data_IF_311075082001
#
_entry.id   IF_311075082001
#
_cell.length_a   1.000
_cell.length_b   1.000
_cell.length_c   1.000
_cell.angle_alpha   90.00
_cell.angle_beta   90.00
_cell.angle_gamma   90.00
#
_symmetry.space_group_name_H-M   'P 1'
#
loop_
_entity.id
_entity.type
_entity.pdbx_description
1 polymer ?
#
# COMPACT_ATOMS: atom_id res chain seq x y z
N UNK A 1 15.42 -6.72 1.25
CA UNK A 1 16.14 -5.88 -0.10
C UNK A 1 16.24 -7.16 -1.03
N UNK A 2 16.96 -8.15 -0.65
CA UNK A 2 17.09 -9.60 -1.83
C UNK A 2 15.48 -9.53 -2.38
N UNK A 3 14.60 -10.10 -1.46
CA UNK A 3 13.40 -10.39 -2.05
C UNK A 3 12.91 -8.78 -2.75
N UNK A 4 12.93 -7.51 -2.67
CA UNK A 4 12.58 -6.47 -3.31
C UNK A 4 13.14 -6.75 -4.67
N UNK A 5 14.49 -7.15 -4.80
CA UNK A 5 14.69 -7.55 -6.34
C UNK A 5 14.67 -8.44 -6.99
N UNK A 6 14.04 -9.35 -5.96
CA UNK A 6 13.50 -10.69 -6.85
C UNK A 6 12.44 -10.50 -7.30
N UNK A 7 11.43 -9.55 -6.48
CA UNK A 7 10.01 -9.12 -6.87
C UNK A 7 9.88 -8.26 -8.55
N UNK A 8 11.30 -7.33 -8.20
CA UNK A 8 11.50 -6.70 -9.96
C UNK A 8 11.56 -7.70 -10.73
N UNK A 9 12.63 -8.58 -10.79
CA UNK A 9 13.04 -9.73 -11.64
C UNK A 9 11.71 -10.17 -12.51
N UNK A 10 11.10 -10.82 -11.51
CA UNK A 10 10.24 -11.84 -11.30
C UNK A 10 8.77 -11.00 -12.32
N UNK A 11 8.71 -9.70 -11.77
CA UNK A 11 7.61 -9.08 -12.40
C UNK A 11 7.95 -9.03 -13.55
N UNK A 12 9.30 -8.14 -14.01
CA UNK A 12 9.69 -8.06 -15.51
C UNK A 12 9.51 -9.56 -16.51
N UNK A 13 10.20 -10.78 -15.57
CA UNK A 13 9.97 -11.83 -16.23
C UNK A 13 8.43 -12.41 -17.06
N UNK A 14 7.30 -11.72 -16.29
CA UNK A 14 6.31 -12.05 -16.24
C UNK A 14 5.48 -11.12 -16.76
N UNK A 15 6.05 -10.21 -17.39
CA UNK A 15 5.89 -9.00 -18.07
C UNK A 15 6.47 -8.85 -19.55
N UNK A 16 7.24 -9.74 -19.58
CA UNK A 16 7.44 -9.63 -20.76
C UNK A 16 6.94 -11.07 -21.28
N UNK A 17 6.79 -12.13 -20.63
CA UNK A 17 6.43 -13.42 -21.08
C UNK A 17 4.71 -13.20 -20.35
N UNK A 18 3.90 -11.98 -21.08
CA UNK A 18 2.48 -12.15 -20.49
C UNK A 18 1.66 -12.92 -21.58
N UNK A 19 1.98 -14.17 -22.04
CA UNK A 19 0.75 -15.25 -22.59
C UNK A 19 0.86 -16.22 -21.89
N UNK A 20 1.13 -16.63 -20.46
CA UNK A 20 1.36 -17.59 -19.71
C UNK A 20 1.53 -16.71 -18.13
N UNK A 21 0.46 -17.23 -17.20
CA UNK A 21 0.72 -16.75 -15.75
C UNK A 21 1.73 -17.83 -15.20
N UNK A 22 3.36 -17.01 -15.08
CA UNK A 22 3.62 -18.23 -14.58
C UNK A 22 3.91 -17.68 -13.03
N UNK A 23 3.12 -16.44 -12.55
CA UNK A 23 3.20 -15.82 -11.42
C UNK A 23 1.74 -14.74 -11.22
N UNK A 24 1.07 -15.81 -10.32
CA UNK A 24 -0.36 -14.99 -9.95
C UNK A 24 -1.48 -15.96 -9.95
N UNK A 25 -2.84 -15.17 -10.18
CA UNK A 25 -4.48 -16.08 -9.90
C UNK A 25 -5.05 -15.65 -10.94
N UNK A 26 -5.41 -14.60 -11.75
CA UNK A 26 -6.16 -14.42 -12.77
C UNK A 26 -5.32 -14.24 -13.91
N UNK A 27 -6.46 -14.12 -14.66
CA UNK A 27 -5.99 -13.70 -16.25
C UNK A 27 -5.44 -12.51 -16.74
N UNK A 28 -4.63 -12.17 -17.86
CA UNK A 28 -4.19 -11.04 -18.18
C UNK A 28 -5.50 -10.52 -18.86
N UNK A 29 -5.69 -9.15 -18.14
CA UNK A 29 -6.46 -8.65 -18.74
C UNK A 29 -6.03 -7.24 -19.13
N UNK A 30 -6.13 -6.68 -20.38
CA UNK A 30 -5.88 -5.56 -20.23
C UNK A 30 -6.32 -4.39 -20.14
N UNK A 31 -6.05 -3.94 -19.27
CA UNK A 31 -6.74 -2.76 -18.79
C UNK A 31 -5.69 -1.35 -18.89
N UNK A 32 -6.54 0.10 -19.09
CA UNK A 32 -6.02 1.42 -19.26
C UNK A 32 -4.77 0.99 -20.56
N UNK A 33 -4.73 0.43 -21.46
CA UNK A 33 -3.86 0.01 -22.60
C UNK A 33 -2.70 -0.84 -22.61
N UNK A 34 -2.51 -1.33 -20.93
CA UNK A 34 -1.28 -2.31 -21.03
C UNK A 34 -1.72 -3.40 -20.29
N UNK A 35 -0.91 -4.42 -20.14
CA UNK A 35 -1.47 -6.02 -19.54
C UNK A 35 -1.22 -5.33 -17.82
N UNK A 36 -2.49 -5.80 -17.26
CA UNK A 36 -2.25 -5.30 -16.02
C UNK A 36 -1.63 -7.05 -14.99
N UNK A 37 -0.34 -6.58 -14.59
CA UNK A 37 0.17 -8.01 -13.70
C UNK A 37 -0.21 -7.77 -12.13
N UNK A 38 -1.07 -8.79 -11.80
CA UNK A 38 -1.37 -8.35 -10.40
C UNK A 38 -0.19 -9.50 -9.65
N UNK A 39 1.35 -8.96 -9.30
CA UNK A 39 2.22 -9.81 -8.53
C UNK A 39 2.47 -9.70 -6.96
N UNK A 40 2.21 -11.07 -6.65
CA UNK A 40 2.53 -11.44 -5.57
C UNK A 40 3.59 -10.67 -4.72
N UNK A 41 3.18 -10.62 -3.46
CA UNK A 41 4.09 -9.82 -2.27
C UNK A 41 4.87 -8.08 -2.64
N UNK A 42 3.86 -7.83 -3.21
CA UNK A 42 3.79 -6.30 -3.06
C UNK A 42 4.24 -5.86 -2.23
N UNK A 43 3.76 -5.42 -1.18
CA UNK A 43 3.96 -5.20 0.80
C UNK A 43 5.92 -5.24 0.47
N UNK A 44 6.17 -6.41 0.30
CA UNK A 44 7.92 -6.84 0.45
C UNK A 44 8.47 -5.73 -0.63
N UNK A 45 8.08 -5.39 -2.15
CA UNK A 45 8.33 -4.56 -2.66
C UNK A 45 8.10 -3.22 -2.51
N UNK A 46 7.32 -2.88 -1.80
CA UNK A 46 6.99 -0.90 -1.27
C UNK A 46 7.76 -1.17 -0.18
N UNK A 47 8.01 -2.16 0.49
CA UNK A 47 8.60 -1.77 1.83
C UNK A 47 10.24 -1.59 1.15
N UNK A 48 10.83 -2.97 0.29
CA UNK A 48 12.33 -2.56 -0.59
C UNK A 48 12.24 -1.02 -0.47
N UNK A 49 11.17 -0.90 -1.97
CA UNK A 49 11.47 0.45 -2.27
C UNK A 49 11.66 1.73 -1.08
N UNK A 50 10.41 1.84 0.07
CA UNK A 50 11.09 2.89 0.94
C UNK A 50 12.22 2.98 2.00
N UNK A 51 13.14 1.30 1.83
CA UNK A 51 14.10 1.31 2.42
C UNK A 51 15.08 1.69 1.39
N UNK A 52 15.22 1.62 0.43
CA UNK A 52 16.41 2.22 -0.71
C UNK A 52 16.18 3.60 -0.71
N UNK A 53 15.02 4.58 -0.98
CA UNK A 53 14.89 5.93 -0.29
C UNK A 53 15.41 6.50 0.87
N UNK A 54 15.30 5.43 1.79
CA UNK A 54 15.34 5.83 3.22
C UNK A 54 17.32 5.54 3.41
N UNK A 55 17.91 5.17 2.72
CA UNK A 55 19.30 4.94 2.48
C UNK A 55 19.92 6.05 1.56
N UNK A 56 19.08 6.48 0.49
CA UNK A 56 20.02 7.59 -0.23
C UNK A 56 20.08 8.90 0.76
N UNK A 57 19.12 9.05 1.61
CA UNK A 57 19.66 10.22 2.51
C UNK A 57 20.31 10.13 3.83
N UNK A 58 20.83 8.63 3.96
CA UNK A 58 21.72 8.54 5.44
C UNK A 58 22.94 8.81 4.81
N UNK A 59 23.49 9.52 5.94
CA UNK A 59 24.83 9.68 6.08
C UNK A 59 25.88 8.93 5.46
N UNK A 60 25.77 7.61 6.22
CA UNK A 60 26.64 6.57 6.00
C UNK A 60 26.58 5.90 4.60
N UNK A 61 25.48 6.23 3.67
CA UNK A 61 25.53 5.55 2.70
C UNK A 61 26.49 5.34 1.84
N UNK A 62 27.31 3.97 1.34
CA UNK A 62 28.62 4.30 0.16
C UNK A 62 28.09 4.57 -0.95
N UNK A 63 26.76 3.55 -1.65
CA UNK A 63 26.35 3.49 -2.62
C UNK A 63 24.90 3.98 -3.10
N UNK A 64 24.83 5.26 -2.82
CA UNK A 64 23.50 6.50 -2.85
C UNK A 64 23.09 6.21 -4.48
N UNK A 65 23.64 6.27 -5.35
CA UNK A 65 23.00 6.36 -6.95
C UNK A 65 22.68 4.84 -7.05
N UNK A 66 23.39 3.68 -6.59
CA UNK A 66 22.81 2.67 -6.37
C UNK A 66 20.81 2.49 -5.99
N UNK A 67 20.86 3.49 -4.87
CA UNK A 67 19.81 3.04 -3.91
C UNK A 67 18.70 3.48 -4.44
N UNK A 68 19.13 4.97 -5.41
CA UNK A 68 17.98 6.03 -6.35
C UNK A 68 17.68 5.37 -7.30
N UNK A 69 19.21 4.86 -8.17
CA UNK A 69 17.98 3.82 -9.31
C UNK A 69 17.11 2.97 -8.76
N UNK A 70 17.31 2.23 -7.76
CA UNK A 70 16.14 1.19 -7.22
C UNK A 70 14.76 1.52 -6.95
N UNK A 71 14.90 3.01 -6.32
CA UNK A 71 13.89 3.44 -6.07
C UNK A 71 13.25 3.90 -7.19
N UNK A 72 13.87 4.72 -8.01
CA UNK A 72 13.46 4.84 -9.38
C UNK A 72 12.66 3.38 -10.26
N UNK A 73 13.11 2.52 -10.54
CA UNK A 73 12.85 1.43 -10.81
C UNK A 73 11.79 0.67 -10.16
N UNK A 74 11.72 0.98 -8.88
CA UNK A 74 10.56 0.86 -7.75
C UNK A 74 8.98 1.94 -8.28
N UNK A 75 9.53 3.19 -8.93
CA UNK A 75 8.40 4.14 -9.44
C UNK A 75 7.99 3.41 -10.96
N UNK A 76 8.52 3.12 -11.50
CA UNK A 76 8.27 2.28 -12.79
C UNK A 76 7.57 1.43 -12.74
N UNK A 77 8.35 0.00 -12.12
CA UNK A 77 7.02 -0.99 -12.08
C UNK A 77 5.70 -0.43 -11.36
N UNK A 78 5.57 0.33 -10.30
CA UNK A 78 4.87 0.88 -9.85
C UNK A 78 3.97 1.40 -10.92
N UNK A 79 4.25 1.91 -11.69
CA UNK A 79 3.47 2.87 -13.13
C UNK A 79 3.11 1.54 -13.81
N UNK A 80 3.78 0.56 -14.45
CA UNK A 80 3.49 -0.24 -15.44
C UNK A 80 2.18 -1.52 -14.81
N UNK A 81 2.16 -1.60 -13.34
CA UNK A 81 0.96 -2.17 -12.65
C UNK A 81 -0.58 -1.35 -12.49
N UNK A 82 -0.09 -0.02 -13.15
CA UNK A 82 -1.43 1.14 -13.91
C UNK A 82 -2.24 0.73 -12.41
N UNK A 83 -1.58 1.06 -10.90
CA UNK A 83 -2.81 1.47 -10.31
C UNK A 83 -2.69 2.41 -9.47
N UNK A 84 -3.22 3.45 -9.79
CA UNK A 84 -3.15 4.91 -9.60
C UNK A 84 -2.98 4.93 -8.45
N UNK A 85 -3.98 4.57 -6.97
CA UNK A 85 -3.58 5.26 -6.02
C UNK A 85 -2.23 4.88 -5.09
N UNK A 86 -1.52 3.49 -5.51
CA UNK A 86 -0.45 3.33 -5.01
C UNK A 86 0.80 3.83 -5.86
N UNK A 87 0.64 4.54 -7.16
CA UNK A 87 1.39 5.46 -7.85
C UNK A 87 1.73 6.94 -6.92
N UNK A 88 0.51 7.23 -6.84
CA UNK A 88 0.10 8.66 -5.65
C UNK A 88 0.60 8.41 -4.07
N UNK A 89 0.37 7.41 -3.68
CA UNK A 89 0.50 6.98 -2.61
C UNK A 89 2.29 6.87 -2.47
N UNK A 90 2.96 6.17 -3.10
CA UNK A 90 4.37 5.96 -3.37
C UNK A 90 4.85 7.27 -3.02
N UNK A 91 5.09 8.07 -4.42
CA UNK A 91 5.08 9.36 -4.81
C UNK A 91 5.41 10.45 -3.62
N UNK A 92 4.28 10.29 -2.67
CA UNK A 92 3.60 11.24 -1.74
C UNK A 92 4.79 10.38 -0.57
N UNK A 93 5.07 9.64 -0.16
CA UNK A 93 5.56 8.69 0.66
C UNK A 93 7.23 8.93 0.12
N UNK A 94 7.77 9.38 -1.15
CA UNK A 94 8.86 9.26 -1.17
C UNK A 94 9.29 11.39 -1.06
N UNK A 95 8.27 11.69 -1.64
CA UNK A 95 8.40 13.26 -1.26
C UNK A 95 8.64 14.01 0.37
N UNK A 96 7.90 13.46 1.05
CA UNK A 96 6.96 13.29 2.52
C UNK A 96 8.72 13.01 2.89
N UNK A 97 9.71 12.04 2.71
CA UNK A 97 11.02 11.33 2.27
C UNK A 97 12.13 12.70 2.80
N UNK A 98 12.22 12.97 1.40
CA UNK A 98 13.54 14.03 1.23
C UNK A 98 12.88 15.33 1.78
N UNK A 99 11.95 15.63 1.79
CA UNK A 99 10.96 16.87 2.31
C UNK A 99 11.53 16.93 3.85
N UNK A 100 11.92 15.85 4.69
CA UNK A 100 12.29 16.11 5.89
C UNK A 100 13.73 15.81 6.23
N UNK A 101 14.56 15.02 4.83
CA UNK A 101 15.40 14.20 5.51
C UNK A 101 16.77 15.24 4.79
N UNK A 102 16.62 16.07 3.85
CA UNK A 102 17.85 16.69 2.63
C UNK A 102 17.55 18.56 3.34
N UNK A 103 19.17 18.73 2.52
CA UNK A 103 18.91 20.57 2.88
C UNK A 103 18.04 21.18 2.14
N UNK A 104 17.67 22.51 2.68
CA UNK A 104 16.33 23.36 1.85
C UNK A 104 16.72 23.58 0.36
N UNK A 105 18.01 23.95 -0.23
CA UNK A 105 18.15 23.54 -1.98
C UNK A 105 17.66 22.30 -2.47
N UNK A 106 17.96 21.33 -1.61
CA UNK A 106 17.57 19.67 -2.48
C UNK A 106 16.10 19.36 -1.87
N UNK A 107 14.86 20.19 -1.13
CA UNK A 107 13.98 20.36 -1.17
C UNK A 107 12.96 21.11 -1.95
N UNK A 108 13.88 22.26 -2.65
CA UNK A 108 13.33 23.05 -3.75
C UNK A 108 13.36 22.07 -4.83
N UNK A 109 14.54 21.64 -5.27
CA UNK A 109 15.17 20.90 -6.27
C UNK A 109 14.02 19.41 -6.45
N UNK A 110 13.67 18.94 -5.65
CA UNK A 110 12.76 17.89 -5.49
C UNK A 110 11.08 18.51 -5.46
N UNK A 111 10.75 19.28 -5.01
CA UNK A 111 9.29 20.03 -5.27
C UNK A 111 9.41 19.93 -6.80
N UNK A 112 10.54 20.94 -7.57
CA UNK A 112 10.43 21.13 -8.52
C UNK A 112 10.51 19.82 -10.06
N UNK A 113 11.07 18.97 -9.45
CA UNK A 113 11.95 17.49 -9.90
C UNK A 113 9.94 17.05 -9.94
N UNK A 114 9.30 16.75 -8.83
CA UNK A 114 7.75 16.09 -9.15
C UNK A 114 6.75 16.93 -9.82
N UNK A 115 6.79 18.32 -9.84
CA UNK A 115 5.95 19.19 -10.34
C UNK A 115 5.99 19.22 -11.57
N UNK A 116 7.71 19.30 -12.14
CA UNK A 116 8.04 18.51 -13.62
C UNK A 116 7.77 17.53 -14.04
N UNK A 117 7.86 16.26 -13.28
CA UNK A 117 7.61 14.84 -13.62
C UNK A 117 6.03 14.52 -13.90
N UNK A 118 5.27 15.19 -12.72
CA UNK A 118 3.36 15.38 -13.14
C UNK A 118 3.15 16.17 -14.33
N UNK A 119 3.57 17.82 -15.02
CA UNK A 119 3.34 17.76 -16.08
C UNK A 119 3.33 17.28 -17.05
N UNK A 120 5.05 16.46 -16.91
CA UNK A 120 5.31 15.82 -18.41
C UNK A 120 4.22 14.70 -18.36
N UNK A 121 3.46 13.78 -17.21
CA UNK A 121 2.79 12.70 -17.44
C UNK A 121 1.35 13.04 -17.90
N UNK A 122 0.89 14.30 -16.93
CA UNK A 122 -0.11 14.93 -17.45
C UNK A 122 -0.56 15.15 -19.12
N UNK A 123 0.56 15.65 -19.57
CA UNK A 123 0.55 16.41 -21.59
C UNK A 123 1.36 14.99 -21.51
N UNK A 124 1.89 13.70 -21.59
CA UNK A 124 2.31 12.69 -22.12
C UNK A 124 1.27 12.07 -22.85
N UNK A 125 0.88 11.90 -24.19
CA UNK A 125 0.15 11.21 -24.97
C UNK A 125 0.55 9.53 -25.02
N UNK A 126 0.96 8.72 -24.06
CA UNK A 126 1.42 7.45 -23.64
C UNK A 126 0.31 7.04 -23.74
N UNK A 127 0.23 6.04 -23.71
CA UNK A 127 -1.50 4.54 -23.24
C UNK A 127 -1.42 4.88 -22.06
N UNK A 128 -0.33 4.88 -21.17
CA UNK A 128 -0.87 4.53 -19.83
C UNK A 128 -1.26 5.53 -19.01
N UNK A 129 -0.68 7.19 -19.70
CA UNK A 129 -0.83 8.32 -19.13
C UNK A 129 -2.44 9.05 -19.74
N UNK A 130 -2.79 8.70 -20.81
CA UNK A 130 -4.43 8.79 -21.52
C UNK A 130 -5.25 7.59 -20.68
N UNK A 131 -4.94 6.49 -20.84
CA UNK A 131 -5.93 5.51 -19.89
C UNK A 131 -6.10 5.42 -18.99
N UNK A 132 -5.17 6.20 -18.08
CA UNK A 132 -5.57 6.44 -16.20
C UNK A 132 -6.24 7.55 -16.27
N UNK A 133 -5.94 8.79 -16.90
CA UNK A 133 -7.14 10.02 -17.38
C UNK A 133 -7.93 9.97 -17.59
N UNK A 134 -8.50 9.09 -18.77
CA UNK A 134 -10.08 8.61 -19.49
C UNK A 134 -10.99 8.08 -17.92
N UNK A 135 -9.99 6.78 -17.31
CA UNK A 135 -10.69 5.90 -16.30
C UNK A 135 -11.43 7.27 -15.36
N UNK A 136 -10.02 8.07 -15.00
CA UNK A 136 -10.40 9.06 -13.72
C UNK A 136 -11.63 9.85 -14.00
N UNK A 137 -12.00 10.20 -15.66
CA UNK A 137 -13.36 11.09 -15.71
C UNK A 137 -14.12 10.09 -15.93
N UNK A 138 -14.19 8.67 -16.39
CA UNK A 138 -15.23 8.07 -15.93
C UNK A 138 -15.76 7.82 -14.83
N UNK A 139 -15.10 7.63 -14.05
CA UNK A 139 -15.02 7.33 -12.33
C UNK A 139 -15.81 8.42 -11.61
N UNK A 140 -14.84 9.83 -11.99
CA UNK A 140 -16.00 11.31 -11.82
C UNK A 140 -17.20 11.15 -11.73
N UNK A 141 -17.38 10.71 -13.25
CA UNK A 141 -18.88 11.35 -13.36
C UNK A 141 -19.74 9.92 -13.12
N UNK A 142 -19.59 9.17 -12.62
CA UNK A 142 -20.24 8.22 -11.95
C UNK A 142 -21.04 8.52 -10.87
N UNK A 143 -19.88 9.54 -10.37
CA UNK A 143 -20.57 10.26 -8.56
C UNK A 143 -20.90 8.93 -7.91
N UNK A 144 -22.21 9.19 -6.89
CA UNK A 144 -22.45 8.11 -6.18
C UNK A 144 -23.35 6.57 -6.67
N UNK A 145 -23.13 6.82 -8.22
CA UNK A 145 -23.77 5.35 -8.76
C UNK A 145 -21.81 5.07 -9.33
N UNK A 146 -20.92 5.49 -8.78
CA UNK A 146 -19.36 4.82 -9.05
C UNK A 146 -19.50 3.50 -8.07
N UNK A 147 -19.40 1.78 -8.54
CA UNK A 147 -20.07 0.61 -8.25
C UNK A 147 -19.27 0.50 -7.37
N UNK A 148 -17.92 1.03 -6.75
CA UNK A 148 -17.27 1.24 -5.43
C UNK A 148 -18.38 1.72 -4.09
N UNK A 149 -18.97 3.05 -4.82
CA UNK A 149 -20.13 3.39 -3.62
C UNK A 149 -21.05 2.68 -3.33
N UNK A 150 -21.36 2.24 -4.58
CA UNK A 150 -22.74 1.51 -4.35
C UNK A 150 -22.76 -0.02 -3.62
N UNK A 151 -21.18 -0.69 -3.72
CA UNK A 151 -20.82 -1.77 -2.96
C UNK A 151 -20.51 -1.82 -1.50
N UNK A 152 -19.73 -0.36 -1.06
CA UNK A 152 -19.34 -0.21 -0.30
C UNK A 152 -21.30 0.35 1.04
N UNK A 153 -21.93 0.64 0.34
CA UNK A 153 -23.34 1.13 0.69
C UNK A 153 -23.89 -0.39 1.09
N UNK A 154 -24.04 -1.38 0.13
CA UNK A 154 -24.69 -2.48 0.58
C UNK A 154 -23.81 -3.29 1.71
N UNK A 155 -22.71 -3.02 1.48
CA UNK A 155 -21.75 -4.43 2.44
C UNK A 155 -22.19 -3.25 3.97
N UNK A 156 -22.09 -1.97 4.07
CA UNK A 156 -22.08 -1.54 5.58
C UNK A 156 -23.56 -1.29 6.29
N UNK A 157 -24.70 -1.51 4.84
CA UNK A 157 -25.85 -1.86 5.50
C UNK A 157 -27.00 -2.49 5.05
N UNK A 158 -26.79 -3.82 4.53
CA UNK A 158 -27.60 -4.71 4.48
C UNK A 158 -26.96 -6.30 4.86
N UNK A 159 -25.67 -6.02 4.05
CA UNK A 159 -25.00 -8.01 4.14
C UNK A 159 -24.50 -8.34 5.31
N UNK A 160 -24.35 -7.82 6.57
CA UNK A 160 -24.34 -9.09 7.62
C UNK A 160 -25.71 -9.30 7.78
N UNK A 161 -25.78 -10.29 8.14
CA UNK A 161 -27.56 -11.25 8.61
C UNK A 161 -28.08 -10.69 10.09
N UNK A 162 -27.07 -10.33 11.01
CA UNK A 162 -27.56 -9.70 12.53
C UNK A 162 -26.67 -8.66 13.05
N UNK A 163 -27.04 -8.37 14.05
CA UNK A 163 -26.84 -7.65 14.78
C UNK A 163 -24.91 -7.77 15.39
N UNK A 164 -25.33 -8.95 15.33
CA UNK A 164 -23.70 -9.65 15.99
C UNK A 164 -22.74 -9.78 15.29
N UNK A 165 -23.13 -10.58 13.69
CA UNK A 165 -21.96 -10.36 12.70
C UNK A 165 -21.62 -8.89 12.39
N UNK A 166 -22.88 -8.06 12.73
CA UNK A 166 -22.02 -6.36 12.53
C UNK A 166 -20.96 -6.11 13.47
N UNK A 167 -21.27 -6.64 14.66
CA UNK A 167 -19.99 -5.92 15.54
C UNK A 167 -18.78 -6.94 15.61
N UNK A 168 -19.03 -8.13 15.26
CA UNK A 168 -17.55 -9.46 15.35
C UNK A 168 -17.40 -9.49 14.19
N UNK A 169 -17.88 -8.98 12.98
CA UNK A 169 -17.66 -9.55 11.95
C UNK A 169 -17.89 -11.24 11.00
N UNK A 170 -18.36 -11.10 9.90
CA UNK A 170 -19.07 -12.18 9.61
C UNK A 170 -17.73 -13.72 9.50
N UNK A 171 -16.42 -13.12 9.54
CA UNK A 171 -15.62 -13.90 8.97
C UNK A 171 -15.10 -14.39 8.02
N UNK A 172 -13.98 -14.77 7.62
CA UNK A 172 -13.59 -14.77 6.43
C UNK A 172 -13.97 -15.92 5.68
N UNK A 173 -14.47 -15.51 4.05
CA UNK A 173 -14.96 -16.23 3.58
C UNK A 173 -14.62 -17.62 2.94
N UNK A 174 -14.73 -18.79 2.68
CA UNK A 174 -14.16 -19.65 2.06
C UNK A 174 -15.29 -19.64 0.34
N UNK A 175 -14.52 -20.00 -0.68
CA UNK A 175 -15.26 -19.81 -2.23
C UNK A 175 -16.18 -21.22 -2.11
N UNK A 176 -16.44 -21.69 -1.33
CA UNK A 176 -17.04 -23.18 -1.51
C UNK A 176 -17.87 -23.06 -0.52
N UNK A 177 -18.06 -22.35 0.32
CA UNK A 177 -19.03 -21.85 1.13
C UNK A 177 -20.23 -21.10 1.13
N UNK A 178 -21.66 -21.63 1.53
CA UNK A 178 -22.35 -20.67 1.14
C UNK A 178 -22.15 -19.04 0.88
N UNK A 179 -21.51 -18.94 2.32
CA UNK A 179 -21.04 -17.32 2.02
C UNK A 179 -19.94 -16.92 0.73
N UNK A 180 -19.25 -17.68 0.58
CA UNK A 180 -18.83 -17.45 -0.43
C UNK A 180 -19.44 -17.21 -1.54
N UNK A 181 -20.10 -18.00 -1.78
CA UNK A 181 -20.89 -18.72 -2.69
C UNK A 181 -21.81 -17.04 -3.19
N UNK A 182 -22.09 -16.32 -1.84
CA UNK A 182 -23.22 -15.45 -1.59
C UNK A 182 -22.12 -13.92 -2.67
N UNK A 183 -20.83 -13.87 -1.97
CA UNK A 183 -20.13 -12.88 -2.28
C UNK A 183 -19.59 -13.39 -3.82
N UNK A 184 -19.39 -14.53 -4.33
CA UNK A 184 -19.13 -14.28 -5.92
C UNK A 184 -20.52 -14.19 -6.78
N UNK A 185 -21.58 -14.49 -5.78
CA UNK A 185 -22.98 -13.77 -6.48
C UNK A 185 -23.12 -12.16 -7.06
N UNK A 186 -22.53 -11.71 -5.83
CA UNK A 186 -22.38 -10.37 -5.44
C UNK A 186 -21.46 -9.72 -6.94
N UNK A 187 -20.21 -10.45 -6.80
CA UNK A 187 -19.31 -9.45 -7.84
C UNK A 187 -19.84 -10.24 -9.15
N UNK A 188 -20.67 -11.30 -9.43
CA UNK A 188 -20.41 -12.03 -10.69
C UNK A 188 -22.05 -10.49 -11.71
N UNK A 189 -23.03 -10.68 -10.29
CA UNK A 189 -24.40 -9.87 -10.80
C UNK A 189 -24.69 -8.49 -11.09
N UNK A 190 -23.72 -7.94 -9.62
CA UNK A 190 -23.54 -6.29 -9.33
C UNK A 190 -22.33 -5.22 -9.51
N UNK A 191 -21.07 -6.34 -9.87
CA UNK A 191 -20.03 -5.96 -9.93
C UNK A 191 -19.38 -5.79 -8.39
N UNK A 192 -20.18 -6.27 -7.10
CA UNK A 192 -20.10 -5.81 -5.70
C UNK A 192 -18.73 -6.61 -5.22
N UNK A 193 -17.25 -5.96 -6.12
CA UNK A 193 -16.06 -6.98 -5.55
C UNK A 193 -15.83 -6.02 -3.31
N UNK A 194 -15.57 -7.29 -2.68
CA UNK A 194 -15.52 -6.53 -1.28
C UNK A 194 -14.13 -6.00 -1.21
N UNK A 195 -12.78 -6.86 -2.47
CA UNK A 195 -11.55 -6.23 -2.07
C UNK A 195 -11.23 -5.04 -2.41
N UNK A 196 -12.68 -4.77 -3.08
CA UNK A 196 -12.60 -2.88 -3.83
C UNK A 196 -13.12 -2.00 -2.95
N UNK A 197 -13.42 -2.40 -1.15
CA UNK A 197 -13.77 -2.04 -0.57
C UNK A 197 -13.00 -1.56 0.67
N UNK A 198 -12.05 -2.05 0.94
CA UNK A 198 -11.21 -1.91 1.80
C UNK A 198 -10.77 -2.21 3.18
N UNK A 199 -11.60 -1.14 3.66
CA UNK A 199 -11.20 -0.96 5.31
C UNK A 199 -12.86 -1.36 5.72
N UNK A 200 -14.12 -1.46 4.69
CA UNK A 200 -15.09 -2.35 4.78
C UNK A 200 -15.05 -4.15 4.92
N UNK A 201 -13.87 -4.12 3.89
CA UNK A 201 -13.98 -5.73 3.95
C UNK A 201 -12.78 -6.19 5.05
N UNK A 202 -12.46 -5.70 5.88
CA UNK A 202 -12.00 -5.57 7.27
C UNK A 202 -12.92 -5.97 7.94
N UNK A 203 -13.85 -4.80 8.08
CA UNK A 203 -15.11 -4.41 9.04
C UNK A 203 -16.08 -5.37 9.14
N UNK A 204 -16.28 -6.07 7.60
CA UNK A 204 -17.39 -6.95 7.25
C UNK A 204 -16.75 -8.99 7.46
N UNK A 205 -15.16 -8.83 7.62
CA UNK A 205 -14.80 -10.38 8.04
C UNK A 205 -14.52 -9.96 9.50
N UNK A 206 -13.69 -8.93 10.25
CA UNK A 206 -13.42 -9.08 11.72
C UNK A 206 -13.93 -8.29 12.26
N UNK A 207 -14.72 -7.59 12.46
CA UNK A 207 -15.80 -6.35 12.65
C UNK A 207 -15.19 -5.37 13.45
N UNK A 208 -15.83 -4.41 14.48
CA UNK A 208 -15.37 -3.32 14.85
C UNK A 208 -14.15 -3.53 15.53
N UNK A 209 -13.56 -4.67 16.49
CA UNK A 209 -12.30 -4.58 16.94
C UNK A 209 -11.43 -4.74 16.31
N UNK A 210 -11.42 -5.27 15.15
CA UNK A 210 -10.71 -5.40 13.98
C UNK A 210 -9.81 -3.78 13.44
N UNK A 211 -11.23 -2.82 13.07
CA UNK A 211 -10.50 -1.51 12.58
C UNK A 211 -10.24 -1.04 13.92
N UNK A 212 -10.89 -1.12 15.07
CA UNK A 212 -10.02 -0.58 16.21
C UNK A 212 -8.37 -0.70 16.44
N UNK A 213 -8.14 -2.05 16.00
CA UNK A 213 -6.87 -2.57 16.06
C UNK A 213 -6.15 -1.78 15.35
N UNK A 214 -6.39 -1.59 13.70
CA UNK A 214 -5.95 -0.79 12.82
C UNK A 214 -5.85 0.10 12.93
N UNK A 215 -6.98 1.05 13.42
CA UNK A 215 -6.59 2.61 13.99
C UNK A 215 -5.51 2.57 14.83
N UNK A 216 -5.57 1.85 15.98
CA UNK A 216 -4.13 1.84 16.95
C UNK A 216 -2.49 1.68 16.49
N UNK A 217 -2.92 0.47 15.04
CA UNK A 217 -1.59 0.39 14.55
C UNK A 217 -1.22 1.81 13.90
N UNK A 218 -2.13 2.71 13.32
CA UNK A 218 -2.14 3.95 12.31
C UNK A 218 -1.52 4.87 13.47
N UNK A 219 -2.53 5.34 14.86
CA UNK A 219 -1.85 6.29 15.42
C UNK A 219 -0.68 5.91 16.10
N UNK A 220 0.14 4.76 16.09
CA UNK A 220 0.95 4.07 16.91
C UNK A 220 2.33 4.56 15.75
N UNK A 221 1.85 4.47 14.71
CA UNK A 221 2.74 4.81 13.44
C UNK A 221 3.32 6.02 13.46
N UNK A 222 2.54 6.91 13.69
CA UNK A 222 2.78 8.31 13.97
C UNK A 222 3.61 8.85 15.24
N UNK A 223 2.87 8.79 16.41
CA UNK A 223 3.39 8.23 17.49
C UNK A 223 4.90 7.80 18.28
N UNK A 224 4.77 6.62 18.13
CA UNK A 224 6.36 6.32 17.91
C UNK A 224 7.07 6.30 17.54
N UNK A 225 8.42 6.93 17.97
CA UNK A 225 9.54 7.67 17.20
C UNK A 225 10.26 6.55 16.97
N UNK A 226 11.04 6.69 15.50
CA UNK A 226 12.07 5.51 15.30
C UNK A 226 13.32 6.25 14.60
N UNK A 227 14.34 5.63 14.97
CA UNK A 227 15.80 6.11 14.61
C UNK A 227 15.64 6.65 13.17
N UNK A 228 16.55 7.74 12.44
CA UNK A 228 16.71 8.09 11.36
C UNK A 228 16.55 6.93 9.96
N UNK A 229 17.64 5.68 10.56
CA UNK A 229 17.64 4.92 9.74
C UNK A 229 16.54 4.09 9.40
N UNK A 230 15.64 4.13 10.37
CA UNK A 230 14.07 2.54 10.00
C UNK A 230 12.96 3.91 9.63
N UNK A 231 13.07 5.34 9.48
CA UNK A 231 11.35 5.69 9.07
C UNK A 231 10.82 5.44 7.91
N UNK A 232 11.98 3.91 6.93
CA UNK A 232 10.92 3.18 6.19
C UNK A 232 9.68 2.63 6.71
N UNK A 233 10.11 1.73 7.73
CA UNK A 233 8.88 1.20 8.76
C UNK A 233 7.41 2.14 8.63
N UNK A 234 8.01 3.81 9.06
CA UNK A 234 6.46 4.06 9.15
C UNK A 234 5.92 4.77 7.32
N UNK A 235 6.80 5.09 6.73
CA UNK A 235 6.50 4.94 5.34
C UNK A 235 5.68 3.66 4.93
N UNK A 236 6.00 2.74 4.65
CA UNK A 236 5.39 1.29 4.80
C UNK A 236 3.80 1.24 5.74
N UNK A 237 3.90 1.46 6.69
CA UNK A 237 2.39 1.42 7.40
C UNK A 237 1.43 3.05 6.92
N UNK A 238 2.02 4.37 7.06
CA UNK A 238 1.82 4.66 5.91
C UNK A 238 0.84 4.61 4.26
N UNK A 239 1.54 3.60 3.95
CA UNK A 239 1.21 3.63 2.67
C UNK A 239 -0.41 2.58 2.65
N UNK A 240 0.30 1.31 3.69
CA UNK A 240 -0.96 0.95 3.78
C UNK A 240 -1.90 1.22 4.23
N UNK A 241 -1.84 2.47 5.48
CA UNK A 241 -3.11 3.39 5.82
C UNK A 241 -3.83 4.00 4.57
N UNK A 242 -3.21 4.55 3.96
CA UNK A 242 -3.73 5.50 2.70
C UNK A 242 -4.12 4.28 2.03
N UNK A 243 -3.57 3.15 0.93
CA UNK A 243 -4.28 1.94 -0.10
C UNK A 243 -5.60 1.78 0.84
N UNK A 244 -6.02 1.61 2.15
CA UNK A 244 -6.79 0.86 2.44
C UNK A 244 -7.93 1.55 2.36
N UNK A 245 -8.13 2.68 2.23
CA UNK A 245 -9.40 2.95 1.92
C UNK A 245 -10.23 2.63 0.24
N UNK A 246 -9.40 1.77 -0.36
CA UNK A 246 -10.26 1.56 -1.66
C UNK A 246 -8.86 0.77 -2.18
N UNK A 247 -8.45 0.11 -1.18
CA UNK A 247 -7.86 -1.34 -1.76
C UNK A 247 -7.96 -2.60 -0.61
N UNK A 248 -7.83 -3.81 -0.73
CA UNK A 248 -7.43 -5.10 -0.02
C UNK A 248 -6.19 -4.86 1.07
N UNK A 249 -5.49 -3.44 0.81
CA UNK A 249 -3.82 -4.08 1.40
C UNK A 249 -3.51 -4.19 2.95
N UNK A 250 -4.91 -3.85 4.18
CA UNK A 250 -4.83 -4.50 4.91
C UNK A 250 -4.96 -6.22 5.56
N UNK A 251 -5.45 -6.73 4.39
CA UNK A 251 -5.81 -8.50 4.76
C UNK A 251 -5.22 -9.20 3.62
N UNK A 252 -4.53 -8.46 2.30
CA UNK A 252 -4.00 -8.93 1.34
C UNK A 252 -3.11 -9.95 1.90
N UNK A 253 -2.83 -11.61 1.64
CA UNK A 253 -1.65 -11.73 1.37
C UNK A 253 -0.45 -11.36 1.25
N UNK A 254 -0.58 -10.72 0.32
CA UNK A 254 0.97 -9.91 -0.60
C UNK A 254 1.10 -8.60 0.16
N UNK A 255 0.52 -8.35 1.01
CA UNK A 255 0.49 -7.34 2.09
C UNK A 255 0.73 -7.70 3.52
N UNK A 256 -0.05 -8.47 4.26
CA UNK A 256 0.20 -9.04 5.08
C UNK A 256 1.23 -9.22 6.15
N UNK A 257 1.95 -10.25 5.64
CA UNK A 257 3.10 -11.14 6.13
C UNK A 257 4.23 -9.58 6.25
N UNK A 258 3.97 -8.51 5.34
CA UNK A 258 5.07 -7.57 5.26
C UNK A 258 4.55 -6.36 6.60
N UNK A 259 3.36 -6.45 6.63
CA UNK A 259 3.00 -6.08 7.30
C UNK A 259 3.43 -6.16 9.22
N UNK A 260 3.09 -7.43 9.44
CA UNK A 260 3.35 -8.62 10.76
C UNK A 260 4.56 -8.17 10.99
N UNK A 261 5.73 -8.36 9.76
CA UNK A 261 7.23 -8.26 10.07
C UNK A 261 7.48 -6.76 10.34
N UNK A 262 6.63 -5.60 9.72
CA UNK A 262 7.01 -4.54 10.27
C UNK A 262 6.67 -3.46 11.53
N UNK A 263 5.26 -4.65 11.92
CA UNK A 263 4.88 -4.64 13.16
C UNK A 263 5.47 -5.12 14.31
N UNK A 264 6.29 -6.31 13.94
CA UNK A 264 7.49 -7.03 14.88
C UNK A 264 8.53 -6.01 15.06
N UNK A 265 9.04 -5.45 13.48
CA UNK A 265 10.36 -4.74 14.24
C UNK A 265 10.24 -3.05 14.91
N UNK A 266 8.49 -2.73 14.78
CA UNK A 266 8.33 -1.73 16.11
C UNK A 266 7.89 -1.77 17.19
N UNK A 267 7.53 -3.31 17.40
CA UNK A 267 7.86 -3.74 18.55
C UNK A 267 9.09 -3.77 19.24
N UNK A 268 10.01 -4.11 19.21
CA UNK A 268 11.71 -4.20 18.66
C UNK A 268 11.86 -2.98 19.43
N UNK A 269 12.20 -2.00 18.58
CA UNK A 269 12.49 -0.72 18.85
C UNK A 269 11.30 0.12 19.93
N UNK A 270 10.23 -0.43 20.12
CA UNK A 270 9.48 0.39 21.20
C UNK A 270 9.87 -0.19 22.70
N UNK A 271 9.72 -1.53 22.57
CA UNK A 271 10.80 -2.82 23.66
C UNK A 271 12.28 -1.78 24.27
N UNK A 272 12.99 -1.47 23.35
CA UNK A 272 14.71 -1.34 23.67
C UNK A 272 14.37 0.43 23.86
N UNK A 273 13.76 1.14 23.50
CA UNK A 273 13.77 2.39 24.10
C UNK A 273 13.00 2.44 25.29
N UNK A 274 12.16 1.90 25.76
CA UNK A 274 11.46 1.34 26.99
C UNK A 274 12.57 1.02 27.84
N UNK A 275 13.72 0.18 27.80
CA UNK A 275 14.65 -0.38 28.39
C UNK A 275 15.75 1.14 28.77
N UNK A 276 15.89 1.45 27.28
CA UNK A 276 16.92 2.85 27.87
C UNK A 276 16.73 3.61 28.70
N UNK A 277 15.10 4.37 28.32
CA UNK A 277 14.73 4.78 29.52
C UNK A 277 14.81 4.67 30.58
N UNK A 278 14.55 3.23 31.16
CA UNK A 278 14.59 2.68 33.09
C UNK A 278 15.90 2.91 33.07
N UNK A 279 17.17 2.62 32.26
CA UNK A 279 18.40 2.56 33.17
C UNK A 279 18.59 3.99 32.90
N UNK A 280 18.46 4.92 31.83
CA UNK A 280 18.72 6.60 32.40
C UNK A 280 18.12 6.84 33.68
N UNK A 281 16.95 6.53 33.86
CA UNK A 281 16.43 7.32 34.67
C UNK A 281 16.96 6.54 36.15
N UNK A 282 17.35 5.14 36.70
CA UNK A 282 18.18 4.48 37.68
C UNK A 282 19.45 5.31 37.27
N UNK A 283 20.32 5.73 37.13
CA UNK A 283 21.81 6.38 36.39
C UNK A 283 21.52 7.81 36.70
N UNK A 284 19.89 8.42 36.63
CA UNK A 284 20.02 9.45 36.57
C UNK A 284 19.75 9.91 38.28
N UNK A 285 19.43 8.79 38.97
CA UNK A 285 18.97 9.39 40.68
C UNK A 285 17.33 10.10 40.40
N UNK A 286 16.63 9.99 39.50
CA UNK A 286 15.12 10.70 39.36
C UNK A 286 13.96 9.83 40.54
N UNK A 287 14.43 9.83 41.88
CA UNK A 287 12.79 9.47 42.52
C UNK A 287 11.73 9.99 41.51
#
# INVERSE_FOLDING_TARGET
MIYGIIYIILFLFQFTHNSVVYFGYREFKEDRGVIRVIFPGAGVFFLSCYMAVNKVTSVKCKYKYLWLAFALIGVIINIMQVTRQAIVVMLLMYLVHFLRNVKLPYKIATIAVFVLAGYIFINSRNTISTGLAEQQKTDASAGPDYIRVLSAKHFLTEFSPNMLSRILGNGFYNLDSNYGRHIKYLEENYGYYLTDVGVIEVYIAFGVFALLGYILIFVKSFTIPLPPEYQYLKYYLWMVMLTSFTSDSLISTGFLITTVLVLYCYQRFYEKRKFDLFYLKLATGSK
#
